data_IF_591787813766
#
_entry.id   IF_591787813766
#
_cell.length_a   1.000
_cell.length_b   1.000
_cell.length_c   1.000
_cell.angle_alpha   90.00
_cell.angle_beta   90.00
_cell.angle_gamma   90.00
#
_symmetry.space_group_name_H-M   'P 1'
#
loop_
_entity.id
_entity.type
_entity.pdbx_description
1 polymer ?
#
# COMPACT_ATOMS: atom_id res chain seq x y z
N UNK A 1 -21.68 -13.11 -14.73
CA UNK A 1 -20.91 -12.96 -13.30
C UNK A 1 -20.10 -12.56 -12.36
N UNK A 2 -19.50 -11.61 -12.11
CA UNK A 2 -18.41 -11.15 -11.54
C UNK A 2 -18.63 -11.57 -10.26
N UNK A 3 -17.73 -11.98 -9.85
CA UNK A 3 -17.48 -12.67 -8.57
C UNK A 3 -17.29 -11.87 -7.43
N UNK A 4 -18.37 -10.45 -7.30
CA UNK A 4 -18.87 -9.44 -6.75
C UNK A 4 -19.14 -9.88 -5.25
N UNK A 5 -19.42 -11.06 -5.19
CA UNK A 5 -19.80 -11.25 -3.89
C UNK A 5 -17.98 -11.88 -3.03
N UNK A 6 -17.49 -12.10 -3.95
CA UNK A 6 -15.93 -12.58 -3.43
C UNK A 6 -15.41 -11.32 -2.94
N UNK A 7 -15.62 -10.54 -3.71
CA UNK A 7 -14.85 -8.94 -3.66
C UNK A 7 -15.34 -8.49 -2.60
N UNK A 8 -16.66 -8.28 -2.31
CA UNK A 8 -17.18 -7.73 -1.17
C UNK A 8 -16.69 -8.44 0.33
N UNK A 9 -16.82 -9.88 0.37
CA UNK A 9 -16.23 -10.72 1.28
C UNK A 9 -14.35 -10.09 1.70
N UNK A 10 -13.90 -10.21 0.79
CA UNK A 10 -12.50 -10.10 0.54
C UNK A 10 -12.38 -8.61 1.15
N UNK A 11 -12.85 -7.43 0.39
CA UNK A 11 -12.72 -6.35 1.27
C UNK A 11 -13.08 -5.92 2.87
N UNK A 12 -14.16 -6.45 2.97
CA UNK A 12 -14.97 -6.70 4.63
C UNK A 12 -14.54 -7.25 5.98
N UNK A 13 -13.46 -8.13 5.30
CA UNK A 13 -13.07 -9.07 6.01
C UNK A 13 -11.25 -8.36 6.52
N UNK A 14 -10.66 -8.35 5.53
CA UNK A 14 -9.28 -8.07 4.99
C UNK A 14 -8.87 -6.18 5.72
N UNK A 15 -10.27 -5.30 5.21
CA UNK A 15 -9.77 -4.23 5.83
C UNK A 15 -9.46 -3.99 7.25
N UNK A 16 -10.75 -4.46 8.20
CA UNK A 16 -10.94 -4.48 8.93
C UNK A 16 -9.91 -5.47 9.91
N UNK A 17 -9.14 -6.47 9.75
CA UNK A 17 -7.80 -7.04 10.23
C UNK A 17 -6.94 -6.34 10.02
N UNK A 18 -6.58 -5.54 8.87
CA UNK A 18 -5.26 -4.73 8.78
C UNK A 18 -5.09 -3.61 9.91
N UNK A 19 -6.52 -3.11 9.55
CA UNK A 19 -7.11 -1.66 10.51
C UNK A 19 -6.33 -2.24 12.36
N UNK A 20 -6.95 -3.72 12.51
CA UNK A 20 -6.69 -4.88 14.23
C UNK A 20 -5.30 -4.63 13.89
N UNK A 21 -4.82 -5.11 13.06
CA UNK A 21 -3.03 -5.46 12.87
C UNK A 21 -2.59 -4.56 13.24
N UNK A 22 -2.48 -3.42 12.37
CA UNK A 22 -1.92 -2.07 12.79
C UNK A 22 -2.37 -1.38 14.32
N UNK A 23 -3.99 -1.10 14.73
CA UNK A 23 -3.60 -1.34 15.81
C UNK A 23 -3.33 -1.41 17.35
N UNK A 24 -3.72 -3.24 17.17
CA UNK A 24 -2.11 -4.13 17.82
C UNK A 24 -1.24 -3.59 18.05
N UNK A 25 -0.77 -3.92 16.89
CA UNK A 25 1.32 -3.59 16.49
C UNK A 25 1.83 -2.17 17.20
N UNK A 26 0.74 -0.85 16.84
CA UNK A 26 1.11 0.28 17.55
C UNK A 26 0.68 0.16 19.22
N UNK A 27 -0.52 0.10 19.11
CA UNK A 27 -0.79 0.21 21.34
C UNK A 27 0.36 -0.59 21.90
N UNK A 28 0.34 -1.92 21.18
CA UNK A 28 1.68 -2.67 22.23
C UNK A 28 3.10 -2.30 21.84
N UNK A 29 3.32 -1.42 20.89
CA UNK A 29 4.85 -0.84 20.34
C UNK A 29 6.01 -0.54 21.57
N UNK A 30 4.90 -0.29 23.06
CA UNK A 30 6.08 0.22 24.23
C UNK A 30 6.46 -0.96 25.14
N UNK A 31 5.58 -2.12 25.04
CA UNK A 31 5.60 -3.25 26.08
C UNK A 31 5.53 -4.77 24.87
N UNK A 32 5.76 -4.45 23.67
CA UNK A 32 5.80 -5.46 22.68
C UNK A 32 6.55 -7.01 22.84
N UNK A 33 5.99 -7.75 23.35
CA UNK A 33 6.45 -9.15 23.59
C UNK A 33 7.28 -9.87 22.11
N UNK A 34 7.75 -10.18 21.94
CA UNK A 34 8.32 -11.41 21.04
C UNK A 34 7.32 -11.69 20.51
N UNK A 35 6.26 -12.63 21.07
CA UNK A 35 5.55 -13.56 20.68
C UNK A 35 4.56 -12.75 20.17
N UNK A 36 4.04 -11.57 20.43
CA UNK A 36 3.17 -10.35 19.84
C UNK A 36 3.33 -10.17 18.63
N UNK A 37 4.46 -10.08 18.30
CA UNK A 37 5.34 -9.48 17.31
C UNK A 37 5.54 -10.37 16.07
N UNK A 38 5.84 -11.86 16.67
CA UNK A 38 5.62 -13.05 15.79
C UNK A 38 4.38 -13.60 15.10
N UNK A 39 3.62 -13.29 16.37
CA UNK A 39 2.03 -13.52 15.86
C UNK A 39 1.57 -12.86 15.06
N UNK A 40 1.79 -11.13 14.88
CA UNK A 40 1.32 -10.34 13.97
C UNK A 40 2.41 -10.74 12.68
N UNK A 41 3.59 -10.80 12.33
CA UNK A 41 4.15 -11.24 11.27
C UNK A 41 3.63 -12.54 10.42
N UNK A 42 3.74 -13.76 11.50
CA UNK A 42 2.67 -14.56 10.65
C UNK A 42 1.20 -14.25 9.76
N UNK A 43 0.39 -13.71 10.47
CA UNK A 43 -0.57 -13.15 10.26
C UNK A 43 -0.12 -12.22 8.81
N UNK A 44 0.29 -11.49 8.64
CA UNK A 44 0.38 -10.39 7.53
C UNK A 44 1.16 -11.29 6.49
N UNK A 45 2.28 -12.03 6.96
CA UNK A 45 3.06 -13.02 5.88
C UNK A 45 1.72 -13.81 5.24
N UNK A 46 1.18 -14.76 6.19
CA UNK A 46 0.95 -15.72 5.63
C UNK A 46 -0.85 -14.98 5.20
N UNK A 47 -1.35 -13.92 4.95
CA UNK A 47 -2.59 -13.47 4.18
C UNK A 47 -2.17 -13.27 3.08
N UNK A 48 -0.89 -12.31 3.35
CA UNK A 48 -0.27 -11.49 1.15
C UNK A 48 -0.01 -12.55 0.99
N UNK A 49 0.44 -13.52 1.51
CA UNK A 49 1.40 -15.25 0.86
C UNK A 49 -0.34 -16.04 0.26
N UNK A 50 -0.76 -16.19 0.72
CA UNK A 50 -2.25 -16.55 0.36
C UNK A 50 -2.94 -15.79 -1.15
N UNK A 51 -2.81 -14.40 -0.81
CA UNK A 51 -3.46 -14.01 -2.17
C UNK A 51 -2.89 -13.83 -3.06
N UNK A 52 -1.34 -14.07 -2.56
CA UNK A 52 -0.21 -13.79 -3.82
C UNK A 52 -0.70 -15.39 -4.83
N UNK A 53 -0.64 -16.57 -3.96
CA UNK A 53 -0.74 -18.27 -4.08
C UNK A 53 -2.42 -18.28 -5.18
N UNK A 54 -3.28 -17.63 -4.22
CA UNK A 54 -4.79 -17.31 -5.14
C UNK A 54 -4.64 -16.84 -6.33
N UNK A 55 -4.27 -15.43 -6.89
CA UNK A 55 -3.80 -14.61 -7.76
C UNK A 55 -2.91 -15.41 -8.64
N UNK A 56 -1.81 -16.04 -8.50
CA UNK A 56 -1.46 -16.58 -9.47
C UNK A 56 -2.00 -17.72 -9.71
N UNK A 57 -2.47 -18.93 -8.94
CA UNK A 57 -3.65 -20.03 -9.49
C UNK A 57 -4.97 -19.09 -10.71
N UNK A 58 -5.60 -18.07 -10.42
CA UNK A 58 -6.41 -17.51 -11.02
C UNK A 58 -6.02 -16.68 -12.38
N UNK A 59 -4.69 -16.50 -12.15
CA UNK A 59 -4.20 -15.52 -13.88
C UNK A 59 -3.41 -17.25 -14.68
N UNK A 60 -3.46 -18.19 -13.87
CA UNK A 60 -2.68 -18.95 -14.82
C UNK A 60 -3.04 -19.95 -15.29
N UNK A 61 -2.76 -20.76 -16.20
CA UNK A 61 -4.10 -22.39 -16.36
C UNK A 61 -4.01 -22.94 -14.60
N UNK A 62 -5.29 -24.09 -15.17
CA UNK A 62 -5.55 -24.88 -14.08
C UNK A 62 -4.77 -25.93 -14.03
N UNK A 63 -3.55 -26.20 -14.25
CA UNK A 63 -2.58 -27.29 -14.42
C UNK A 63 -2.30 -27.98 -13.02
N UNK A 64 -1.62 -28.95 -13.18
CA UNK A 64 -0.87 -29.72 -11.62
C UNK A 64 0.17 -28.84 -11.64
N UNK A 65 1.35 -28.51 -11.86
CA UNK A 65 2.17 -27.61 -12.41
C UNK A 65 2.25 -26.26 -11.77
N UNK A 66 1.10 -25.74 -12.02
CA UNK A 66 0.90 -24.80 -11.77
C UNK A 66 0.04 -24.44 -10.42
N UNK A 67 -0.80 -25.37 -9.42
CA UNK A 67 -1.12 -25.65 -8.75
C UNK A 67 0.07 -25.71 -8.06
N UNK A 68 0.95 -26.82 -8.23
CA UNK A 68 2.33 -26.99 -6.97
C UNK A 68 2.97 -25.41 -7.03
N UNK A 69 3.25 -24.87 -7.50
CA UNK A 69 4.08 -23.07 -8.17
C UNK A 69 2.89 -22.39 -6.71
N UNK A 70 1.31 -22.28 -7.43
CA UNK A 70 1.02 -21.35 -6.36
C UNK A 70 0.81 -21.80 -4.70
N UNK A 71 1.14 -22.91 -4.64
CA UNK A 71 1.38 -23.70 -3.28
C UNK A 71 2.98 -23.09 -2.83
N UNK A 72 3.98 -23.46 -3.49
CA UNK A 72 5.35 -22.67 -3.00
C UNK A 72 5.85 -21.19 -2.52
N UNK A 73 4.61 -20.60 -3.57
CA UNK A 73 4.39 -19.22 -3.47
C UNK A 73 4.33 -18.88 -2.11
N UNK A 74 3.13 -19.36 -1.68
CA UNK A 74 2.05 -19.56 -0.17
C UNK A 74 3.71 -19.87 1.18
N UNK A 75 3.61 -21.50 0.79
CA UNK A 75 4.75 -21.88 1.95
C UNK A 75 5.94 -21.05 1.61
N UNK A 76 6.93 -20.97 0.55
CA UNK A 76 8.25 -20.58 0.61
C UNK A 76 8.17 -19.29 1.57
N UNK A 77 7.36 -18.14 1.01
CA UNK A 77 7.09 -16.69 2.10
C UNK A 77 6.85 -16.64 3.48
N UNK A 78 6.00 -17.58 4.18
CA UNK A 78 5.65 -18.14 5.39
C UNK A 78 6.82 -18.62 6.17
N UNK A 79 7.60 -19.50 5.17
CA UNK A 79 8.82 -20.71 5.60
C UNK A 79 10.09 -19.63 6.10
N UNK A 80 10.21 -18.56 4.91
CA UNK A 80 11.04 -17.74 5.09
C UNK A 80 10.86 -16.71 6.80
N UNK A 81 9.76 -16.25 7.02
CA UNK A 81 8.93 -15.73 8.21
C UNK A 81 9.24 -16.45 9.19
N UNK A 82 8.73 -17.91 9.58
CA UNK A 82 9.00 -18.47 10.73
C UNK A 82 10.52 -18.57 10.93
N UNK A 83 11.49 -18.82 9.71
CA UNK A 83 13.01 -18.68 9.91
C UNK A 83 13.49 -17.98 10.68
N UNK A 84 12.99 -16.53 10.21
CA UNK A 84 13.54 -14.88 11.02
C UNK A 84 12.89 -14.78 12.05
N UNK A 85 11.98 -15.25 12.88
CA UNK A 85 11.25 -15.65 13.94
C UNK A 85 12.81 -16.41 14.81
N UNK A 86 12.02 -18.41 14.51
CA UNK A 86 13.31 -18.92 14.94
C UNK A 86 14.35 -18.34 15.19
N UNK A 87 15.67 -17.44 14.15
CA UNK A 87 16.99 -17.06 14.44
C UNK A 87 16.83 -15.84 15.51
N UNK A 88 15.65 -14.98 15.50
CA UNK A 88 15.49 -14.10 16.30
C UNK A 88 15.28 -14.58 17.84
N UNK A 89 14.30 -16.01 18.12
CA UNK A 89 14.00 -16.46 19.34
C UNK A 89 15.42 -17.32 19.75
N UNK A 90 16.05 -17.79 18.82
CA UNK A 90 17.79 -18.19 18.77
C UNK A 90 18.40 -17.53 19.78
N UNK A 91 18.64 -16.48 19.44
CA UNK A 91 19.43 -15.27 19.60
C UNK A 91 19.35 -14.12 20.96
N UNK A 92 17.87 -14.97 21.90
CA UNK A 92 17.60 -14.04 22.86
C UNK A 92 17.54 -12.56 22.51
N UNK A 93 17.33 -11.82 21.60
CA UNK A 93 17.14 -10.56 21.23
C UNK A 93 15.83 -10.27 21.84
N UNK A 94 15.54 -9.75 22.80
CA UNK A 94 14.38 -8.67 23.05
C UNK A 94 13.78 -8.23 22.08
N UNK A 95 12.94 -7.96 21.76
CA UNK A 95 11.86 -7.29 20.66
C UNK A 95 11.29 -5.72 21.24
N UNK A 96 12.70 -5.28 20.88
CA UNK A 96 12.33 -3.90 21.32
C UNK A 96 11.88 -3.30 19.93
N UNK A 97 11.21 -2.67 20.02
CA UNK A 97 10.42 -1.73 19.20
C UNK A 97 11.59 -1.08 18.53
N UNK A 98 11.93 -1.15 17.52
CA UNK A 98 13.29 -0.24 17.06
C UNK A 98 12.84 0.04 16.05
N UNK A 99 13.13 1.33 15.08
CA UNK A 99 12.72 1.77 14.10
C UNK A 99 12.66 0.82 12.90
N UNK A 100 14.28 -0.10 12.94
CA UNK A 100 13.38 -1.04 11.46
C UNK A 100 12.60 -2.35 11.57
N UNK A 101 11.85 -2.47 12.85
CA UNK A 101 10.62 -3.38 12.83
C UNK A 101 9.47 -2.35 12.69
N UNK A 102 9.42 -1.22 12.67
CA UNK A 102 8.28 -0.10 11.95
C UNK A 102 8.44 -0.01 10.76
N UNK A 103 10.26 0.13 9.97
CA UNK A 103 10.09 -0.20 8.48
C UNK A 103 9.78 -1.67 7.75
N UNK A 104 9.82 -2.34 8.34
CA UNK A 104 9.64 -3.92 8.19
C UNK A 104 8.28 -3.94 7.93
N UNK A 105 7.80 -3.65 9.04
CA UNK A 105 6.08 -3.82 9.82
C UNK A 105 5.42 -2.79 8.29
N UNK A 106 5.77 -1.97 8.21
CA UNK A 106 4.86 -0.74 7.21
C UNK A 106 5.50 -1.54 5.53
N UNK A 107 6.68 -2.48 5.71
CA UNK A 107 6.50 -2.50 3.97
C UNK A 107 5.85 -3.67 3.88
N UNK A 108 5.52 -4.76 5.04
CA UNK A 108 4.38 -6.11 4.61
C UNK A 108 2.99 -5.72 4.75
N UNK A 109 3.03 -4.55 5.34
CA UNK A 109 1.50 -4.10 5.61
C UNK A 109 1.41 -3.64 3.66
N UNK A 110 2.32 -2.76 3.13
CA UNK A 110 2.46 -2.34 1.70
C UNK A 110 1.75 -3.44 1.03
N UNK A 111 2.79 -4.78 1.57
CA UNK A 111 2.62 -5.69 0.48
C UNK A 111 1.44 -6.55 0.60
N UNK A 112 0.98 -6.51 1.79
CA UNK A 112 -0.54 -7.12 1.92
C UNK A 112 -1.59 -6.33 0.63
N UNK A 113 -1.74 -4.97 1.42
CA UNK A 113 -2.34 -3.75 -0.10
C UNK A 113 -2.22 -4.37 -1.06
N UNK A 114 -1.15 -4.48 -1.40
CA UNK A 114 -0.82 -4.46 -2.83
C UNK A 114 -1.05 -6.15 -3.46
N UNK A 115 -1.00 -7.45 -2.44
CA UNK A 115 -1.56 -8.27 -2.91
C UNK A 115 -2.61 -8.33 -3.01
N UNK A 116 -3.57 -7.98 -2.04
CA UNK A 116 -4.99 -7.71 -2.04
C UNK A 116 -5.67 -6.96 -3.64
N UNK A 117 -5.01 -5.48 -3.61
CA UNK A 117 -5.25 -4.87 -5.00
C UNK A 117 -5.00 -5.52 -6.27
N UNK A 118 -4.20 -6.36 -6.74
CA UNK A 118 -3.80 -8.04 -7.98
C UNK A 118 -4.69 -8.15 -7.49
N UNK A 119 -5.31 -8.65 -6.46
CA UNK A 119 -6.12 -10.20 -6.38
C UNK A 119 -7.53 -9.76 -6.63
N UNK A 120 -8.30 -8.76 -6.09
CA UNK A 120 -9.25 -7.78 -5.98
C UNK A 120 -9.36 -7.22 -7.93
N UNK A 121 -8.28 -7.02 -8.29
CA UNK A 121 -8.64 -6.65 -9.93
C UNK A 121 -8.73 -7.70 -10.57
N UNK A 122 -7.50 -9.06 -10.55
CA UNK A 122 -7.76 -10.03 -10.60
C UNK A 122 -9.49 -10.69 -10.87
N UNK A 123 -10.15 -10.56 -9.52
CA UNK A 123 -11.75 -11.22 -10.03
C UNK A 123 -12.66 -10.13 -10.77
N UNK A 124 -12.38 -8.64 -10.35
CA UNK A 124 -12.89 -8.02 -11.19
C UNK A 124 -13.29 -8.06 -13.18
N UNK A 125 -12.32 -9.11 -13.18
CA UNK A 125 -12.73 -10.01 -14.55
C UNK A 125 -12.49 -10.28 -16.00
N UNK A 126 -11.14 -8.73 -15.93
CA UNK A 126 -10.45 -8.81 -17.53
C UNK A 126 -9.18 -9.15 -18.20
N UNK A 127 -8.50 -10.59 -17.09
CA UNK A 127 -7.32 -10.97 -17.58
C UNK A 127 -7.32 -12.12 -17.37
N UNK A 128 -7.41 -13.00 -18.09
CA UNK A 128 -6.80 -14.23 -18.45
C UNK A 128 -5.57 -13.95 -19.15
N UNK A 129 -4.55 -14.19 -18.44
CA UNK A 129 -3.30 -13.77 -18.81
C UNK A 129 -3.07 -15.39 -19.76
N UNK A 130 -3.67 -15.50 -21.21
CA UNK A 130 -2.95 -17.08 -21.68
C UNK A 130 -1.24 -16.71 -22.19
N UNK A 131 -0.37 -16.33 -21.60
CA UNK A 131 0.93 -15.88 -22.05
C UNK A 131 1.13 -14.71 -21.01
N UNK A 132 1.98 -14.87 -19.97
CA UNK A 132 3.01 -13.94 -18.84
C UNK A 132 3.91 -13.46 -19.90
N UNK A 133 3.58 -12.50 -20.61
CA UNK A 133 4.45 -11.17 -21.01
C UNK A 133 4.89 -10.11 -19.76
N UNK A 134 6.52 -10.21 -19.66
CA UNK A 134 6.54 -9.23 -18.39
C UNK A 134 6.03 -7.98 -18.41
N UNK A 135 5.58 -7.18 -20.14
CA UNK A 135 5.10 -6.20 -20.27
C UNK A 135 3.46 -6.33 -19.72
N UNK A 136 3.11 -7.43 -20.11
CA UNK A 136 1.20 -7.49 -19.38
C UNK A 136 1.51 -7.81 -18.21
N UNK A 137 2.54 -8.20 -17.49
CA UNK A 137 2.37 -8.39 -15.63
C UNK A 137 2.37 -6.92 -15.77
N UNK A 138 3.40 -6.03 -16.11
CA UNK A 138 3.69 -4.71 -15.29
C UNK A 138 2.60 -4.12 -15.78
N UNK A 139 1.74 -3.60 -16.89
CA UNK A 139 0.80 -3.40 -16.96
C UNK A 139 -0.31 -3.73 -16.22
N UNK A 140 -0.85 -4.87 -15.78
CA UNK A 140 -1.62 -5.50 -14.89
C UNK A 140 -1.21 -5.34 -13.93
N UNK A 141 0.07 -4.98 -13.25
CA UNK A 141 0.22 -4.39 -11.90
C UNK A 141 0.01 -2.66 -11.57
N UNK A 142 0.04 -2.14 -12.61
CA UNK A 142 0.30 -0.06 -12.59
C UNK A 142 -1.72 -0.33 -12.78
N UNK A 143 -2.28 -0.74 -13.57
CA UNK A 143 -3.96 -1.08 -13.93
C UNK A 143 -4.58 -1.49 -12.55
N UNK A 144 -3.85 -2.40 -11.40
CA UNK A 144 -4.44 -3.02 -10.47
C UNK A 144 -4.57 -1.85 -9.16
N UNK A 145 -3.00 -1.61 -8.83
CA UNK A 145 -3.00 -0.64 -7.80
C UNK A 145 -3.93 1.15 -8.01
N UNK A 146 -4.40 1.50 -9.07
CA UNK A 146 -5.06 2.67 -9.68
C UNK A 146 -6.66 1.88 -9.76
N UNK A 147 -6.59 1.29 -9.39
CA UNK A 147 -7.78 0.47 -9.22
C UNK A 147 -8.90 1.31 -8.27
N UNK A 148 -10.15 1.55 -8.51
CA UNK A 148 -10.92 1.86 -7.52
C UNK A 148 -11.35 0.52 -6.12
N UNK A 149 -11.10 -0.70 -7.00
CA UNK A 149 -11.06 -1.92 -5.58
C UNK A 149 -9.94 -1.58 -4.80
N UNK A 150 -8.79 -0.85 -5.35
CA UNK A 150 -7.59 -1.11 -4.44
C UNK A 150 -7.79 0.35 -3.45
N UNK A 151 -8.28 1.69 -4.12
CA UNK A 151 -8.29 2.75 -3.33
C UNK A 151 -9.67 2.63 -2.15
N UNK A 152 -10.58 1.94 -2.20
CA UNK A 152 -11.70 2.23 -1.22
C UNK A 152 -10.76 1.79 0.01
N UNK A 153 -10.54 0.81 0.09
CA UNK A 153 -10.12 -0.30 1.51
C UNK A 153 -8.95 0.53 1.92
N UNK A 154 -7.95 1.26 1.39
CA UNK A 154 -6.81 1.99 1.80
C UNK A 154 -7.53 3.68 2.55
N UNK A 155 -8.38 4.29 1.76
CA UNK A 155 -8.98 5.27 1.95
C UNK A 155 -9.58 5.26 3.40
N UNK A 156 -10.33 3.95 3.67
CA UNK A 156 -11.09 4.03 4.60
C UNK A 156 -9.99 3.89 5.76
N UNK A 157 -9.19 3.21 5.49
CA UNK A 157 -7.83 2.82 6.92
C UNK A 157 -7.43 3.90 6.71
N UNK A 158 -7.17 5.09 6.17
CA UNK A 158 -6.39 6.54 6.17
C UNK A 158 -7.38 7.09 6.94
N UNK A 159 -8.31 7.25 6.92
CA UNK A 159 -9.66 7.77 7.54
C UNK A 159 -9.68 7.31 8.85
N UNK A 160 -9.85 6.28 9.22
CA UNK A 160 -9.49 5.56 10.90
C UNK A 160 -8.40 5.88 11.32
N UNK A 161 -7.48 6.02 10.40
CA UNK A 161 -6.31 6.16 11.42
C UNK A 161 -5.65 7.90 11.93
N UNK A 162 -6.09 8.78 10.68
CA UNK A 162 -6.14 10.13 10.84
C UNK A 162 -7.05 10.33 11.89
N UNK A 163 -8.51 9.97 12.22
CA UNK A 163 -9.09 10.52 12.93
C UNK A 163 -8.80 10.30 14.85
N UNK A 164 -8.45 8.33 14.26
CA UNK A 164 -8.14 7.83 15.97
C UNK A 164 -7.13 8.22 16.63
N UNK A 165 -5.91 8.29 15.37
CA UNK A 165 -4.51 7.86 16.03
C UNK A 165 -3.96 9.18 16.43
N UNK A 166 -3.83 9.37 14.56
CA UNK A 166 -2.66 10.70 14.21
C UNK A 166 -2.61 11.83 15.07
N UNK A 167 -1.52 12.58 15.63
CA UNK A 167 -1.73 13.46 15.83
C UNK A 167 -0.74 15.09 15.64
N UNK A 168 -1.01 16.36 15.61
CA UNK A 168 -0.50 17.35 15.27
C UNK A 168 -0.15 17.41 13.56
N UNK A 169 1.45 17.15 13.63
CA UNK A 169 1.90 16.84 12.29
C UNK A 169 1.95 16.00 11.50
N UNK A 170 1.69 14.79 11.90
CA UNK A 170 1.36 13.66 11.23
C UNK A 170 0.35 13.27 11.12
N UNK A 171 -0.87 13.89 11.87
CA UNK A 171 -1.93 13.82 11.41
C UNK A 171 -2.51 15.43 9.76
N UNK A 172 -1.43 15.87 9.98
CA UNK A 172 -1.81 17.22 8.78
C UNK A 172 -1.00 16.05 7.61
N UNK A 173 0.18 15.87 7.67
CA UNK A 173 0.37 14.89 6.99
C UNK A 173 -0.03 14.08 6.13
N UNK A 174 -0.54 13.17 6.99
CA UNK A 174 -1.87 12.27 6.93
C UNK A 174 -3.11 12.64 6.37
N UNK A 175 -3.61 13.88 6.20
CA UNK A 175 -4.52 14.29 5.39
C UNK A 175 -4.31 14.80 4.22
N UNK A 176 -3.01 15.31 4.32
CA UNK A 176 -2.51 15.66 2.75
C UNK A 176 -2.19 14.75 2.03
N UNK A 177 -1.82 13.06 2.43
CA UNK A 177 -1.55 11.95 1.75
C UNK A 177 -3.23 11.49 1.13
N UNK A 178 -3.83 11.50 2.02
CA UNK A 178 -5.34 11.11 1.88
C UNK A 178 -5.99 11.99 0.94
N UNK A 179 -5.28 13.01 0.32
CA UNK A 179 -6.31 14.51 -0.12
C UNK A 179 -5.96 13.93 -1.70
N UNK A 180 -4.69 13.68 -1.78
CA UNK A 180 -3.71 13.27 -2.99
C UNK A 180 -4.23 11.70 -3.27
N UNK A 181 -4.41 10.79 -2.36
CA UNK A 181 -5.15 9.23 -2.93
C UNK A 181 -6.60 9.13 -3.48
N UNK A 182 -7.38 10.40 -2.53
CA UNK A 182 -8.96 10.22 -3.14
C UNK A 182 -8.80 10.30 -4.47
N UNK A 183 -8.47 11.58 -4.94
CA UNK A 183 -8.36 11.86 -6.36
C UNK A 183 -7.82 11.73 -7.76
N UNK A 184 -6.99 10.45 -7.56
CA UNK A 184 -6.52 9.61 -8.25
C UNK A 184 -7.04 10.22 -9.77
N UNK A 185 -6.41 10.13 -10.66
CA UNK A 185 -6.87 10.27 -12.12
C UNK A 185 -7.20 8.85 -12.79
N UNK A 186 -6.43 7.50 -12.35
CA UNK A 186 -6.32 6.33 -13.09
C UNK A 186 -7.66 5.72 -12.40
N UNK A 187 -8.01 5.67 -11.28
CA UNK A 187 -9.22 5.15 -11.07
C UNK A 187 -10.40 4.59 -12.20
N UNK A 188 -11.00 5.23 -12.94
CA UNK A 188 -11.31 5.05 -13.58
C UNK A 188 -11.07 5.23 -15.06
N UNK A 189 -11.39 3.57 -16.15
CA UNK A 189 -11.02 3.61 -17.49
C UNK A 189 -11.67 4.15 -18.11
N UNK A 190 -11.27 5.59 -19.55
CA UNK A 190 -12.44 6.28 -20.27
C UNK A 190 -12.17 7.60 -20.40
N UNK A 191 -13.10 8.17 -20.63
CA UNK A 191 -13.28 9.87 -20.68
C UNK A 191 -13.69 10.48 -19.77
N UNK A 192 -13.52 9.95 -18.46
CA UNK A 192 -13.56 10.22 -17.47
C UNK A 192 -12.35 10.62 -16.62
N UNK A 193 -11.10 10.14 -17.10
CA UNK A 193 -9.91 10.39 -17.05
C UNK A 193 -9.58 11.73 -16.91
N UNK A 194 -9.42 12.23 -18.19
CA UNK A 194 -9.18 14.32 -18.77
C UNK A 194 -9.70 15.07 -17.27
N UNK A 195 -11.36 14.89 -16.98
CA UNK A 195 -11.72 15.53 -16.15
C UNK A 195 -10.97 15.28 -14.42
N UNK A 196 -10.09 13.95 -14.21
CA UNK A 196 -9.59 13.44 -12.95
C UNK A 196 -8.28 14.13 -12.90
N UNK A 197 -7.83 13.98 -13.90
CA UNK A 197 -6.39 14.71 -14.04
C UNK A 197 -6.26 16.16 -13.94
N UNK A 198 -7.38 17.12 -14.42
CA UNK A 198 -7.51 18.20 -13.76
C UNK A 198 -7.71 18.50 -12.62
N UNK A 199 -8.68 17.76 -11.53
CA UNK A 199 -8.85 17.65 -10.69
C UNK A 199 -7.56 17.64 -9.60
N UNK A 200 -6.96 16.24 -9.63
CA UNK A 200 -5.96 15.68 -9.31
C UNK A 200 -4.91 16.68 -9.42
N UNK A 201 -4.79 17.52 -10.55
CA UNK A 201 -3.32 18.84 -10.17
C UNK A 201 -3.77 19.95 -9.70
N UNK A 202 -5.41 20.26 -9.73
CA UNK A 202 -5.66 21.21 -8.36
C UNK A 202 -5.24 20.77 -6.91
N UNK A 203 -5.41 19.68 -6.92
CA UNK A 203 -5.32 19.30 -5.66
C UNK A 203 -3.80 18.98 -4.95
N UNK A 204 -3.19 18.53 -5.93
CA UNK A 204 -1.46 18.51 -5.89
C UNK A 204 -1.14 19.95 -5.36
N UNK A 205 -1.71 20.97 -6.31
CA UNK A 205 -1.61 21.99 -6.07
C UNK A 205 -1.90 22.50 -4.48
N UNK A 206 -2.83 22.41 -3.88
CA UNK A 206 -3.59 22.78 -3.08
C UNK A 206 -2.61 21.96 -1.91
N UNK A 207 -2.00 20.94 -1.65
CA UNK A 207 -1.64 20.56 -1.38
C UNK A 207 0.07 20.94 -1.17
N UNK A 208 0.59 21.13 -1.82
CA UNK A 208 1.60 21.79 -1.95
C UNK A 208 2.23 23.17 -1.63
N UNK A 209 0.76 23.89 -1.69
CA UNK A 209 0.53 25.42 -0.88
C UNK A 209 -0.05 25.24 0.33
N UNK A 210 -0.64 23.98 0.89
CA UNK A 210 -0.81 24.43 2.17
C UNK A 210 0.62 23.52 2.87
N UNK A 211 1.76 23.00 2.14
CA UNK A 211 2.69 22.85 3.03
C UNK A 211 3.99 23.72 3.05
N UNK A 212 3.76 24.04 2.27
CA UNK A 212 4.77 25.45 1.79
C UNK A 212 4.10 26.57 2.84
N UNK A 213 3.18 26.93 3.19
CA UNK A 213 2.81 27.54 4.26
C UNK A 213 2.94 27.32 5.66
N UNK A 214 2.40 26.15 5.88
CA UNK A 214 2.96 25.38 7.09
C UNK A 214 4.23 25.45 7.67
N UNK A 215 5.14 25.04 6.75
CA UNK A 215 6.33 25.32 6.77
C UNK A 215 6.85 26.71 6.94
N UNK A 216 6.27 27.67 6.24
CA UNK A 216 6.97 28.90 6.58
C UNK A 216 6.58 29.40 7.84
N UNK A 217 5.34 29.00 8.22
CA UNK A 217 4.54 29.43 9.77
C UNK A 217 5.58 28.63 10.68
N UNK A 218 6.39 27.60 10.04
CA UNK A 218 6.03 27.05 11.53
C UNK A 218 8.08 26.38 11.46
N UNK A 219 8.70 27.40 11.09
CA UNK A 219 10.39 26.90 9.91
C UNK A 219 11.39 26.85 11.42
N UNK A 220 10.76 27.26 12.24
CA UNK A 220 11.45 27.33 13.58
C UNK A 220 11.62 26.29 14.88
N UNK A 221 10.09 25.45 15.05
CA UNK A 221 9.48 25.44 15.78
C UNK A 221 9.78 23.37 15.03
N UNK A 222 9.88 23.68 13.38
CA UNK A 222 10.24 21.77 12.91
C UNK A 222 11.24 21.37 13.47
N UNK A 223 10.95 19.80 13.80
CA UNK A 223 11.50 18.95 14.59
C UNK A 223 12.56 18.10 13.38
N UNK A 224 13.65 17.84 13.80
CA UNK A 224 14.55 17.02 12.80
C UNK A 224 13.69 15.95 12.15
N UNK A 225 12.65 14.94 12.50
CA UNK A 225 12.29 14.34 12.33
C UNK A 225 10.66 14.82 11.23
N UNK A 226 10.38 16.05 11.67
CA UNK A 226 9.21 16.14 10.79
C UNK A 226 9.79 17.04 9.38
N UNK A 227 11.22 17.89 9.32
CA UNK A 227 11.54 18.10 8.11
C UNK A 227 11.81 16.71 7.45
N UNK A 228 12.32 15.90 7.44
CA UNK A 228 12.65 14.81 6.93
C UNK A 228 10.98 14.01 6.57
N UNK A 229 10.28 14.48 7.32
CA UNK A 229 8.15 14.15 6.73
C UNK A 229 8.01 14.66 5.64
N UNK A 230 8.75 16.11 5.67
CA UNK A 230 8.44 16.81 4.52
C UNK A 230 8.72 16.93 3.16
N UNK A 231 10.27 16.60 3.39
CA UNK A 231 10.74 16.27 2.29
C UNK A 231 10.69 14.77 1.73
N UNK A 232 10.05 13.67 2.27
CA UNK A 232 9.05 12.88 1.77
C UNK A 232 7.52 13.20 0.80
N UNK A 233 7.33 13.98 1.65
CA UNK A 233 6.06 14.43 1.08
C UNK A 233 6.46 15.28 -0.27
N UNK A 234 7.27 15.97 -0.40
CA UNK A 234 7.52 16.83 -1.79
C UNK A 234 8.29 15.74 -2.73
N UNK A 235 8.99 15.10 -2.68
CA UNK A 235 9.48 13.82 -3.37
C UNK A 235 8.29 12.98 -3.93
N UNK A 236 7.26 12.89 -3.29
CA UNK A 236 5.75 12.15 -3.73
C UNK A 236 5.28 12.84 -4.38
N UNK A 237 5.19 14.29 -3.90
CA UNK A 237 4.77 15.13 -5.24
C UNK A 237 5.54 15.17 -6.34
N UNK A 238 7.01 15.07 -6.63
CA UNK A 238 7.73 15.21 -7.87
C UNK A 238 6.88 13.75 -8.47
N UNK A 239 7.10 12.77 -7.77
CA UNK A 239 6.98 11.24 -8.49
C UNK A 239 5.70 11.28 -9.13
N UNK A 240 4.83 11.95 -8.27
CA UNK A 240 2.79 11.98 -8.59
C UNK A 240 2.97 12.83 -10.06
N UNK A 241 3.83 14.59 -9.86
CA UNK A 241 3.56 14.84 -10.88
C UNK A 241 3.97 14.27 -12.35
N UNK A 242 5.52 13.40 -11.96
CA UNK A 242 5.67 12.43 -12.92
C UNK A 242 4.73 11.38 -13.68
N UNK A 243 4.27 11.24 -12.86
CA UNK A 243 2.84 10.13 -13.17
C UNK A 243 1.76 11.02 -14.19
N UNK A 244 0.95 11.84 -13.52
CA UNK A 244 0.32 12.16 -14.47
C UNK A 244 1.08 12.90 -15.70
N UNK A 245 2.01 13.33 -16.06
CA UNK A 245 3.11 13.30 -17.69
C UNK A 245 2.90 12.02 -18.17
N UNK A 246 3.06 11.34 -17.29
CA UNK A 246 3.52 9.46 -18.07
C UNK A 246 2.27 9.43 -19.51
N UNK A 247 0.85 9.25 -19.44
CA UNK A 247 0.04 9.30 -19.99
C UNK A 247 0.23 9.90 -21.43
N UNK A 248 0.96 11.07 -21.30
CA UNK A 248 0.82 12.18 -22.40
C UNK A 248 2.14 11.59 -23.29
N UNK A 249 2.96 10.96 -22.60
CA UNK A 249 4.13 10.34 -23.35
C UNK A 249 3.99 8.75 -23.99
N UNK A 250 3.67 7.70 -23.17
CA UNK A 250 2.96 6.55 -23.27
C UNK A 250 1.27 6.39 -22.93
N UNK A 251 0.78 6.13 -24.37
CA UNK A 251 -0.78 6.60 -23.89
C UNK A 251 -1.31 4.56 -23.99
N UNK A 252 -0.49 3.45 -24.48
CA UNK A 252 -0.92 2.03 -24.31
C UNK A 252 0.32 1.26 -23.61
N UNK A 253 0.15 0.15 -23.25
CA UNK A 253 -1.29 -0.27 -22.47
C UNK A 253 -1.22 0.57 -21.43
N UNK A 254 -2.99 0.84 -20.87
CA UNK A 254 -3.43 1.84 -19.54
C UNK A 254 -2.22 1.61 -18.47
N UNK A 255 -2.15 0.11 -17.99
CA UNK A 255 -1.27 0.07 -16.89
C UNK A 255 0.12 0.37 -16.72
N UNK A 256 0.59 0.57 -18.16
CA UNK A 256 2.10 1.33 -18.18
C UNK A 256 2.21 2.67 -18.37
N UNK A 257 1.04 2.98 -19.30
CA UNK A 257 1.04 4.84 -19.00
C UNK A 257 0.96 5.28 -17.72
N UNK A 258 0.48 3.99 -16.18
CA UNK A 258 0.28 4.86 -15.04
C UNK A 258 0.84 4.43 -14.15
N UNK A 259 1.93 3.59 -14.69
CA UNK A 259 3.27 2.89 -13.68
C UNK A 259 3.57 3.79 -12.63
N UNK A 260 4.26 5.07 -13.12
CA UNK A 260 5.05 5.98 -12.10
C UNK A 260 3.57 6.42 -11.29
N UNK A 261 2.80 6.61 -11.83
CA UNK A 261 1.52 6.95 -10.78
C UNK A 261 1.50 5.90 -9.66
N UNK A 262 1.18 4.71 -9.79
CA UNK A 262 0.98 3.60 -9.44
C UNK A 262 2.37 3.08 -8.62
N UNK A 263 3.42 3.53 -8.75
CA UNK A 263 4.46 3.23 -7.99
C UNK A 263 4.21 4.85 -7.18
N UNK A 264 3.71 5.91 -7.27
CA UNK A 264 3.98 6.80 -6.41
C UNK A 264 2.67 6.40 -5.52
N UNK A 265 1.79 5.67 -5.57
CA UNK A 265 0.57 5.39 -4.90
C UNK A 265 1.69 4.49 -3.54
N UNK A 266 2.21 3.48 -4.18
CA UNK A 266 2.67 2.16 -3.54
C UNK A 266 3.75 3.22 -2.24
N UNK A 267 4.17 4.26 -2.87
CA UNK A 267 5.14 5.10 -1.62
C UNK A 267 4.88 5.41 -0.67
N UNK A 268 3.67 6.48 -1.23
CA UNK A 268 2.48 6.96 -0.53
C UNK A 268 2.06 6.23 0.88
N UNK A 269 1.59 5.10 0.16
CA UNK A 269 1.19 3.60 1.46
C UNK A 269 1.97 3.51 2.10
N UNK A 270 3.24 3.08 1.78
CA UNK A 270 4.26 2.71 2.67
C UNK A 270 4.65 3.68 3.51
N UNK A 271 4.79 5.20 3.16
CA UNK A 271 4.91 6.71 3.88
C UNK A 271 3.96 6.49 4.94
N UNK A 272 2.87 6.52 4.58
CA UNK A 272 1.12 6.40 5.21
C UNK A 272 1.52 5.75 6.80
N UNK A 273 1.57 4.51 6.41
CA UNK A 273 2.04 3.45 7.29
C UNK A 273 3.15 3.65 8.31
N UNK A 274 4.45 4.24 7.90
CA UNK A 274 5.56 4.59 8.58
C UNK A 274 5.26 5.79 9.64
N UNK A 275 4.02 6.39 8.97
CA UNK A 275 3.87 7.81 10.00
C UNK A 275 2.92 7.37 10.80
N UNK A 276 1.90 6.36 10.45
CA UNK A 276 0.85 5.71 11.70
C UNK A 276 1.71 4.65 12.55
N UNK A 277 2.67 4.04 12.24
CA UNK A 277 3.87 3.68 12.79
C UNK A 277 4.61 4.60 13.96
N UNK A 278 4.91 5.84 13.82
CA UNK A 278 4.88 6.81 14.61
C UNK A 278 6.33 6.54 14.46
N UNK A 279 6.96 6.48 13.11
CA UNK A 279 8.63 6.61 12.66
C UNK A 279 9.20 8.06 12.44
N UNK A 280 8.18 9.22 12.84
CA UNK A 280 8.57 10.50 12.47
C UNK A 280 8.31 10.95 13.66
N UNK A 281 7.62 10.47 14.69
CA UNK A 281 7.75 11.35 16.39
C UNK A 281 9.03 11.02 16.94
#
# INVERSE_FOLDING_TARGET
MHNLIYIILTEVIMTPLIIWILEYSVSLSKNMSFLSHSISLIILVMMASMLDALLYYFITYKNLVDAVIAINIAMDTTTVALLYILVRYIRRKTAKYDRKLMINGSILLTWNEISMALFLFALSGNYLFNNINYIKYVSFFGSSITYILFLIPMVTEMLFFIIVKLKAFSRFAGILLLLMQVSDPAMFHGFIEFPLVISYSIIMFIVLYLIVVYIFKNRKNLSYNNKRLVLWIFTLIAISAAGIIEPFLISHPFGLSWLILAASMVISMLLYFEIVFGLFE
#
